data_IF_310657447005
#
_entry.id   IF_310657447005
#
_cell.length_a   1.000
_cell.length_b   1.000
_cell.length_c   1.000
_cell.angle_alpha   90.00
_cell.angle_beta   90.00
_cell.angle_gamma   90.00
#
_symmetry.space_group_name_H-M   'P 1'
#
loop_
_entity.id
_entity.type
_entity.pdbx_description
1 polymer ?
#
# COMPACT_ATOMS: atom_id res chain seq x y z
N UNK A 1 -1.98 -8.34 2.99
CA UNK A 1 -2.14 -8.42 1.67
C UNK A 1 -2.64 -6.43 1.26
N UNK A 2 -2.65 -5.90 0.52
CA UNK A 2 -2.94 -4.42 0.46
C UNK A 2 -3.97 -4.11 -1.10
N UNK A 3 -4.62 -3.87 -0.65
CA UNK A 3 -5.63 -3.31 -1.85
C UNK A 3 -5.59 -1.52 -1.81
N UNK A 4 -5.02 -1.15 -3.21
CA UNK A 4 -4.95 0.56 -2.73
C UNK A 4 -6.06 1.19 -4.28
N UNK A 5 -6.89 1.58 -3.56
CA UNK A 5 -8.09 2.02 -4.16
C UNK A 5 -8.50 3.91 -4.58
N UNK A 6 -8.98 4.04 -5.68
CA UNK A 6 -9.04 5.31 -6.09
C UNK A 6 -10.70 5.67 -6.21
N UNK A 7 -10.97 7.21 -7.22
CA UNK A 7 -12.40 7.61 -7.34
C UNK A 7 -12.97 6.94 -8.17
N UNK A 8 -14.37 6.26 -8.01
CA UNK A 8 -14.80 5.49 -9.03
C UNK A 8 -15.55 6.54 -9.77
N UNK A 9 -15.92 8.03 -8.98
CA UNK A 9 -15.91 9.00 -10.37
C UNK A 9 -15.41 9.89 -11.28
N UNK A 10 -13.88 9.26 -11.14
CA UNK A 10 -13.09 9.64 -12.25
C UNK A 10 -12.49 8.38 -13.15
N UNK A 11 -13.44 7.17 -12.98
CA UNK A 11 -13.03 5.73 -13.38
C UNK A 11 -12.18 4.98 -12.67
N UNK A 12 -12.06 5.03 -11.32
CA UNK A 12 -11.55 3.79 -10.45
C UNK A 12 -12.78 2.41 -10.54
N UNK A 13 -12.11 1.44 -10.29
CA UNK A 13 -13.18 0.15 -10.51
C UNK A 13 -13.54 -0.08 -9.11
N UNK A 14 -12.92 0.41 -8.12
CA UNK A 14 -13.29 -0.40 -7.13
C UNK A 14 -13.91 0.73 -6.17
N UNK A 15 -15.53 0.04 -5.92
CA UNK A 15 -16.54 0.86 -4.80
C UNK A 15 -15.99 0.91 -4.09
N UNK A 16 -16.31 1.79 -2.83
CA UNK A 16 -16.11 1.60 -1.33
C UNK A 16 -17.30 0.57 -0.81
N UNK A 17 -18.03 -0.11 -0.87
CA UNK A 17 -18.89 -1.32 -0.57
C UNK A 17 -18.19 -2.77 -1.49
N UNK A 18 -17.34 -2.10 -2.67
CA UNK A 18 -16.56 -3.29 -2.76
C UNK A 18 -15.51 -3.65 -2.09
N UNK A 19 -14.73 -2.69 -1.86
CA UNK A 19 -13.52 -2.30 -0.69
C UNK A 19 -14.12 -3.06 0.68
N UNK A 20 -15.11 -2.60 1.15
CA UNK A 20 -15.79 -3.02 1.96
C UNK A 20 -15.93 -4.86 2.41
N UNK A 21 -16.31 -4.82 1.19
CA UNK A 21 -17.24 -6.77 1.57
C UNK A 21 -15.02 -7.55 1.14
N UNK A 22 -14.65 -7.08 0.48
CA UNK A 22 -13.50 -7.55 0.15
C UNK A 22 -12.12 -7.73 1.75
N UNK A 23 -12.77 -6.62 2.35
CA UNK A 23 -12.40 -6.46 3.94
C UNK A 23 -12.82 -7.31 4.80
N UNK A 24 -14.30 -7.77 4.42
CA UNK A 24 -14.88 -8.88 5.09
C UNK A 24 -14.36 -10.07 5.15
N UNK A 25 -13.88 -10.48 3.88
CA UNK A 25 -13.90 -11.46 3.02
C UNK A 25 -12.45 -11.91 3.72
N UNK A 26 -11.64 -10.86 3.27
CA UNK A 26 -10.55 -10.78 3.82
C UNK A 26 -10.08 -10.21 5.37
N UNK A 27 -9.83 -10.17 6.45
CA UNK A 27 -9.79 -9.68 7.81
C UNK A 27 -8.70 -8.93 7.23
N UNK A 28 -7.56 -9.62 7.16
CA UNK A 28 -6.31 -9.21 7.14
C UNK A 28 -5.52 -8.50 5.80
N UNK A 29 -6.96 -7.89 5.20
CA UNK A 29 -7.03 -7.19 3.95
C UNK A 29 -6.38 -5.40 4.59
N UNK A 30 -5.37 -4.72 4.14
CA UNK A 30 -5.15 -3.34 4.16
C UNK A 30 -5.82 -2.44 3.23
N UNK A 31 -6.71 -1.45 3.73
CA UNK A 31 -7.46 -0.95 2.28
C UNK A 31 -7.02 0.49 2.30
N UNK A 32 -6.26 1.37 1.46
CA UNK A 32 -5.98 2.16 0.99
C UNK A 32 -6.46 3.07 -0.40
N UNK A 33 -7.63 4.16 0.41
CA UNK A 33 -8.08 5.13 -0.85
C UNK A 33 -7.15 6.20 -1.28
N UNK A 34 -6.82 6.39 -2.37
CA UNK A 34 -6.28 7.76 -3.43
C UNK A 34 -7.18 8.54 -3.47
N UNK A 35 -7.32 9.60 -3.26
CA UNK A 35 -8.19 10.60 -3.42
C UNK A 35 -7.99 11.69 -5.21
N UNK A 36 -8.47 11.91 -5.74
CA UNK A 36 -8.23 12.80 -6.97
C UNK A 36 -7.12 11.92 -8.10
N UNK A 37 -7.37 10.29 -8.29
CA UNK A 37 -6.95 9.53 -9.11
C UNK A 37 -8.21 8.93 -9.47
N UNK A 38 -8.41 8.32 -11.46
CA UNK A 38 -9.30 7.50 -11.90
C UNK A 38 -8.06 5.85 -12.09
N UNK A 39 -8.38 5.64 -13.27
CA UNK A 39 -8.14 4.09 -13.17
C UNK A 39 -6.69 4.21 -13.24
N UNK A 40 -5.83 4.86 -13.44
CA UNK A 40 -4.64 5.11 -13.51
C UNK A 40 -3.74 6.05 -12.45
N UNK A 41 -3.97 5.14 -11.04
CA UNK A 41 -3.87 5.26 -9.86
C UNK A 41 -2.43 5.72 -9.10
N UNK A 42 -1.64 5.01 -9.76
CA UNK A 42 -0.54 4.89 -10.21
C UNK A 42 0.44 5.84 -10.64
N UNK A 43 -0.14 6.43 -11.72
CA UNK A 43 0.43 7.74 -12.41
C UNK A 43 -0.49 8.77 -11.89
N UNK A 44 -1.41 8.78 -11.80
CA UNK A 44 -2.19 10.25 -11.02
C UNK A 44 -1.92 10.52 -9.73
N UNK A 45 -1.85 9.46 -8.62
CA UNK A 45 -0.74 9.62 -7.90
C UNK A 45 0.29 9.08 -7.17
N UNK A 46 1.18 8.97 -8.41
CA UNK A 46 2.51 8.76 -8.26
C UNK A 46 3.47 8.60 -6.63
N UNK A 47 3.37 8.93 -5.84
CA UNK A 47 3.54 10.02 -4.73
C UNK A 47 2.80 8.84 -3.61
N UNK A 48 1.73 9.12 -3.51
CA UNK A 48 0.72 8.30 -2.56
C UNK A 48 0.91 7.18 -2.57
N UNK A 49 0.63 6.66 -4.11
CA UNK A 49 0.88 5.33 -4.11
C UNK A 49 2.11 4.60 -3.90
N UNK A 50 3.32 5.27 -4.13
CA UNK A 50 4.47 5.07 -3.75
C UNK A 50 4.52 4.34 -1.90
N UNK A 51 4.45 5.72 -1.79
CA UNK A 51 4.20 5.80 -0.23
C UNK A 51 3.53 4.59 0.70
N UNK A 52 2.28 4.29 0.16
CA UNK A 52 1.48 3.42 0.70
C UNK A 52 1.95 1.94 0.56
N UNK A 53 2.70 1.41 -0.79
CA UNK A 53 3.18 0.40 -0.65
C UNK A 53 4.36 0.47 -0.32
N UNK A 54 5.59 1.52 0.31
CA UNK A 54 7.04 1.02 0.99
C UNK A 54 6.14 1.20 2.54
N UNK A 55 5.39 1.49 3.46
CA UNK A 55 4.99 1.61 4.29
C UNK A 55 4.45 -0.18 4.79
N UNK A 56 3.65 -0.47 3.73
CA UNK A 56 2.95 -1.85 3.61
C UNK A 56 4.45 -2.54 3.92
N UNK A 57 5.10 -2.53 2.60
CA UNK A 57 6.69 -3.70 3.24
C UNK A 57 7.42 -3.04 3.93
N UNK A 58 7.55 -2.40 4.51
CA UNK A 58 8.13 -1.86 5.68
C UNK A 58 7.40 -2.01 7.37
N UNK A 59 6.21 -2.27 6.97
CA UNK A 59 5.41 -3.07 8.35
C UNK A 59 5.28 -4.85 8.24
N UNK A 60 5.50 -5.26 7.09
CA UNK A 60 4.91 -6.70 6.66
C UNK A 60 6.41 -7.28 6.86
N UNK A 61 7.44 -6.64 6.12
CA UNK A 61 8.80 -7.61 5.81
C UNK A 61 9.70 -6.26 6.35
N UNK A 62 10.13 -6.17 7.39
CA UNK A 62 11.17 -5.52 7.99
C UNK A 62 12.77 -6.18 7.63
N UNK A 63 13.29 -5.06 6.82
CA UNK A 63 14.50 -6.15 6.60
C UNK A 63 15.29 -6.95 7.83
N UNK A 64 15.71 -7.90 7.47
CA UNK A 64 16.74 -8.54 8.58
C UNK A 64 17.81 -7.78 8.91
N UNK A 65 18.35 -7.58 9.94
CA UNK A 65 19.52 -6.54 10.56
C UNK A 65 20.50 -7.34 9.72
N UNK A 66 21.25 -6.36 8.50
CA UNK A 66 22.59 -6.69 8.26
C UNK A 66 23.37 -6.82 9.79
N UNK A 67 24.06 -7.75 10.22
CA UNK A 67 25.21 -8.07 11.27
C UNK A 67 26.07 -6.71 10.93
N UNK A 68 26.11 -5.55 11.70
CA UNK A 68 26.77 -5.07 12.11
C UNK A 68 28.46 -5.42 12.24
N UNK A 69 29.12 -5.49 11.20
CA UNK A 69 30.63 -5.72 10.87
C UNK A 69 31.64 -4.95 12.47
N UNK A 70 32.12 -6.18 13.16
CA UNK A 70 32.53 -5.93 14.25
C UNK A 70 33.45 -5.08 13.97
N UNK A 71 33.53 -3.85 14.98
CA UNK A 71 34.90 -2.55 15.07
C UNK A 71 36.21 -3.71 15.85
N UNK A 72 36.44 -3.71 14.31
CA UNK A 72 38.33 -4.44 14.81
C UNK A 72 39.15 -3.62 15.44
N UNK A 73 38.86 -3.35 16.38
CA UNK A 73 40.17 -2.99 17.37
C UNK A 73 41.42 -3.74 17.45
N UNK A 74 42.86 -3.50 16.63
CA UNK A 74 43.62 -3.20 17.52
C UNK A 74 44.92 -2.87 16.50
#
# INVERSE_FOLDING_TARGET
MLLVTSDPERGGIVTPEAAAEAKRLLPSLEVVRLTGAGHNIRREQFGAFVAAVRSFLTANYPSARQPQSASART
#
